data_IF_219511073658
#
_entry.id   IF_219511073658
#
_cell.length_a   1.000
_cell.length_b   1.000
_cell.length_c   1.000
_cell.angle_alpha   90.00
_cell.angle_beta   90.00
_cell.angle_gamma   90.00
#
_symmetry.space_group_name_H-M   'P 1'
#
loop_
_entity.id
_entity.type
_entity.pdbx_description
1 polymer ?
#
# COMPACT_ATOMS: atom_id res chain seq x y z
N UNK A 1 23.42 -58.79 34.99
CA UNK A 1 23.72 -57.57 34.86
C UNK A 1 24.19 -56.86 33.92
N UNK A 2 23.84 -55.79 32.89
CA UNK A 2 23.59 -55.53 31.82
C UNK A 2 23.97 -55.27 30.59
N UNK A 3 23.94 -56.26 29.33
CA UNK A 3 24.75 -55.79 28.20
C UNK A 3 23.72 -54.38 27.73
N UNK A 4 24.29 -53.48 27.47
CA UNK A 4 24.22 -52.50 26.21
C UNK A 4 23.36 -51.80 25.46
N UNK A 5 22.57 -51.08 25.97
CA UNK A 5 22.27 -49.87 25.04
C UNK A 5 23.87 -49.21 24.15
N UNK A 6 23.52 -49.16 22.82
CA UNK A 6 22.58 -47.62 22.52
C UNK A 6 22.58 -47.38 20.99
N UNK A 7 21.41 -46.98 21.01
CA UNK A 7 20.86 -46.41 19.68
C UNK A 7 21.99 -45.51 19.06
N UNK A 8 21.35 -45.89 17.38
CA UNK A 8 22.12 -44.67 16.62
C UNK A 8 21.72 -43.29 16.60
N UNK A 9 22.32 -42.64 17.04
CA UNK A 9 21.37 -41.41 16.75
C UNK A 9 22.56 -40.55 15.37
N UNK A 10 21.30 -40.28 14.41
CA UNK A 10 21.13 -40.21 12.66
C UNK A 10 21.67 -38.13 12.78
N UNK A 11 22.76 -37.53 12.64
CA UNK A 11 22.73 -36.34 12.97
C UNK A 11 22.26 -36.03 11.74
N UNK A 12 21.65 -35.50 11.51
CA UNK A 12 21.22 -34.93 10.35
C UNK A 12 21.01 -32.97 10.53
N UNK A 13 22.46 -32.61 10.46
CA UNK A 13 23.14 -31.46 9.97
C UNK A 13 21.62 -30.66 9.33
N UNK A 14 20.70 -30.15 9.86
CA UNK A 14 20.13 -28.71 8.59
C UNK A 14 20.89 -27.26 8.26
N UNK A 15 21.58 -27.47 7.48
CA UNK A 15 21.64 -26.19 7.04
C UNK A 15 20.78 -25.42 6.36
N UNK A 16 20.36 -24.59 7.43
CA UNK A 16 19.34 -23.54 7.79
C UNK A 16 20.44 -22.54 7.44
N UNK A 17 19.80 -21.85 6.02
CA UNK A 17 20.14 -20.47 5.17
C UNK A 17 19.55 -19.65 5.98
N UNK A 18 20.64 -18.66 7.09
CA UNK A 18 20.00 -17.64 7.80
C UNK A 18 19.87 -16.74 6.77
N UNK A 19 18.79 -16.49 6.22
CA UNK A 19 18.66 -15.45 5.25
C UNK A 19 18.53 -14.12 6.53
N UNK A 20 19.30 -13.68 6.93
CA UNK A 20 19.77 -12.30 7.78
C UNK A 20 18.94 -11.27 7.00
N UNK A 21 18.27 -10.25 7.29
CA UNK A 21 18.33 -9.47 6.71
C UNK A 21 19.28 -8.24 6.81
N UNK A 22 20.00 -7.80 5.93
CA UNK A 22 20.93 -7.01 5.65
C UNK A 22 20.90 -6.17 6.59
N UNK A 23 21.35 -5.42 7.84
CA UNK A 23 21.22 -4.43 8.30
C UNK A 23 21.43 -3.00 7.51
N UNK A 24 22.37 -3.24 6.83
CA UNK A 24 23.01 -2.14 5.86
C UNK A 24 22.34 -2.09 4.66
N UNK A 25 21.58 -2.84 4.24
CA UNK A 25 20.44 -2.42 3.13
C UNK A 25 19.36 -1.56 4.03
N UNK A 26 19.93 -0.34 4.47
CA UNK A 26 19.04 0.51 5.10
C UNK A 26 17.83 0.90 4.51
N UNK A 27 16.84 0.73 5.36
CA UNK A 27 15.02 0.85 5.24
C UNK A 27 15.19 2.17 4.42
N UNK A 28 16.08 3.09 3.46
CA UNK A 28 16.33 3.89 2.81
C UNK A 28 15.71 3.51 1.28
N UNK A 29 16.48 2.12 1.63
CA UNK A 29 17.16 1.86 -0.48
C UNK A 29 15.13 1.32 -0.48
N UNK A 30 14.25 1.25 0.16
CA UNK A 30 12.87 0.51 -0.01
C UNK A 30 11.70 1.44 -0.62
N UNK A 31 12.41 2.95 0.15
CA UNK A 31 11.17 3.99 -0.37
C UNK A 31 11.74 5.14 -1.53
N UNK A 32 10.34 4.59 -2.41
CA UNK A 32 10.64 4.85 -3.91
C UNK A 32 9.73 6.63 -3.32
N UNK A 33 10.75 7.59 -3.45
CA UNK A 33 10.19 9.12 -3.54
C UNK A 33 8.93 9.23 -3.84
N UNK A 34 7.98 10.46 -3.71
CA UNK A 34 6.84 10.77 -3.75
C UNK A 34 5.59 10.01 -4.40
N UNK A 35 5.67 9.29 -3.22
CA UNK A 35 4.29 8.45 -2.82
C UNK A 35 3.21 8.56 -2.02
N UNK A 36 2.08 8.66 -2.17
CA UNK A 36 0.91 8.68 -1.34
C UNK A 36 0.36 7.53 -1.05
N UNK A 37 0.35 6.98 0.30
CA UNK A 37 0.06 5.96 0.78
C UNK A 37 -1.41 6.22 1.41
N UNK A 38 -2.37 5.48 0.64
CA UNK A 38 -3.93 5.20 0.77
C UNK A 38 -4.02 4.05 1.29
N UNK A 39 -5.13 3.80 2.57
CA UNK A 39 -5.85 2.98 3.22
C UNK A 39 -7.52 2.70 3.24
N UNK A 40 -8.30 2.01 2.87
CA UNK A 40 -9.45 1.60 2.60
C UNK A 40 -10.16 1.19 3.50
N UNK A 41 -11.40 1.72 3.76
CA UNK A 41 -12.11 1.50 4.95
C UNK A 41 -13.67 1.24 4.48
N UNK A 42 -13.78 0.00 5.59
CA UNK A 42 -15.19 -0.45 5.01
C UNK A 42 -16.72 0.57 5.10
N UNK A 43 -16.76 1.10 5.89
CA UNK A 43 -18.17 2.43 5.90
C UNK A 43 -17.36 3.40 5.40
N UNK A 44 -18.44 4.51 5.56
CA UNK A 44 -18.40 5.94 5.12
C UNK A 44 -17.27 6.99 5.85
N UNK A 45 -16.63 6.69 7.00
CA UNK A 45 -15.85 7.49 7.85
C UNK A 45 -14.51 5.80 7.58
N UNK A 46 -13.44 6.35 7.86
CA UNK A 46 -11.90 6.03 8.26
C UNK A 46 -11.50 5.51 9.52
N UNK A 47 -12.73 5.79 10.71
CA UNK A 47 -13.09 4.66 11.75
C UNK A 47 -13.36 3.25 11.68
N UNK A 48 -13.92 2.47 10.72
CA UNK A 48 -14.33 1.82 10.06
C UNK A 48 -13.08 0.53 9.83
N UNK A 49 -13.54 -0.92 9.80
CA UNK A 49 -12.04 -1.86 10.26
C UNK A 49 -11.42 -1.31 8.47
N UNK A 50 -9.84 -1.47 8.43
CA UNK A 50 -9.08 -1.31 7.77
C UNK A 50 -9.33 -2.75 6.65
N UNK A 51 -9.78 -2.22 5.44
CA UNK A 51 -9.81 -3.91 4.57
C UNK A 51 -8.88 -3.71 3.55
N UNK A 52 -8.31 -2.60 3.09
CA UNK A 52 -6.80 -2.33 1.85
C UNK A 52 -6.57 -1.64 1.92
N UNK A 53 -5.32 -1.34 1.14
CA UNK A 53 -4.09 -0.45 1.32
C UNK A 53 -3.65 -0.74 -0.49
N UNK A 54 -3.14 0.51 -0.81
CA UNK A 54 -2.73 0.84 -2.13
C UNK A 54 -1.53 2.38 -2.22
N UNK A 55 -0.92 2.52 -3.05
CA UNK A 55 -0.11 3.31 -3.26
C UNK A 55 0.02 3.99 -4.85
N UNK A 56 -0.03 5.28 -4.67
CA UNK A 56 -0.16 6.28 -5.66
C UNK A 56 1.20 6.85 -5.85
N UNK A 57 2.27 6.60 -6.89
CA UNK A 57 3.14 6.97 -7.04
C UNK A 57 3.39 8.17 -7.88
N UNK A 58 4.07 9.08 -7.72
CA UNK A 58 3.95 10.14 -9.03
C UNK A 58 5.22 10.13 -10.21
N UNK A 59 5.35 9.39 -11.02
CA UNK A 59 6.15 9.32 -11.85
C UNK A 59 6.55 10.73 -12.70
N UNK A 60 5.52 11.77 -12.70
CA UNK A 60 6.21 12.89 -13.16
C UNK A 60 5.59 12.92 -14.81
N UNK A 61 4.30 12.06 -15.07
CA UNK A 61 3.61 11.61 -16.17
C UNK A 61 2.58 12.45 -16.37
N UNK A 62 1.54 12.45 -14.72
CA UNK A 62 0.06 12.59 -14.92
C UNK A 62 -0.50 11.72 -15.65
N UNK A 63 -0.09 10.39 -15.52
CA UNK A 63 -1.07 9.52 -16.58
C UNK A 63 -1.80 8.89 -15.40
N UNK A 64 -3.17 8.56 -16.13
CA UNK A 64 -4.69 8.01 -15.31
C UNK A 64 -4.10 6.72 -15.01
N UNK A 65 -4.13 6.53 -13.52
CA UNK A 65 -3.87 5.17 -13.06
C UNK A 65 -5.32 4.90 -12.37
N UNK A 66 -5.53 3.39 -12.69
CA UNK A 66 -6.67 2.84 -12.73
C UNK A 66 -6.52 2.24 -11.17
N UNK A 67 -7.59 2.47 -9.85
CA UNK A 67 -7.27 1.83 -8.74
C UNK A 67 -7.38 0.04 -8.85
N UNK A 68 -6.48 -0.25 -8.69
CA UNK A 68 -6.55 -2.26 -9.06
C UNK A 68 -7.72 -2.43 -7.46
N UNK A 69 -8.34 -2.24 -6.90
CA UNK A 69 -9.11 -2.59 -5.34
C UNK A 69 -10.43 -2.67 -5.98
N UNK A 70 -10.82 -3.75 -6.43
CA UNK A 70 -12.25 -4.09 -6.60
C UNK A 70 -13.07 -4.07 -5.65
N UNK A 71 -12.40 -4.60 -4.51
CA UNK A 71 -13.33 -4.83 -2.80
C UNK A 71 -14.44 -3.70 -2.24
N UNK A 72 -15.61 -4.48 -2.22
CA UNK A 72 -16.43 -2.72 -1.22
C UNK A 72 -15.70 -2.56 -0.32
N UNK A 73 -15.61 -0.78 -0.22
CA UNK A 73 -15.08 0.18 0.25
C UNK A 73 -16.20 1.79 0.44
N UNK A 74 -15.79 2.26 1.56
CA UNK A 74 -17.12 3.61 1.84
C UNK A 74 -15.96 4.96 1.62
N UNK A 75 -14.54 4.72 2.30
CA UNK A 75 -14.24 6.03 2.27
C UNK A 75 -12.59 5.50 2.58
N UNK A 76 -11.48 6.39 2.29
CA UNK A 76 -10.58 6.11 2.42
C UNK A 76 -9.10 7.18 3.46
N UNK A 77 -8.21 6.86 3.64
CA UNK A 77 -6.91 7.56 4.56
C UNK A 77 -5.82 7.97 3.69
N UNK A 78 -5.80 9.14 3.40
CA UNK A 78 -3.72 9.14 3.12
C UNK A 78 -3.63 9.47 4.00
N UNK A 79 -2.44 8.67 4.73
CA UNK A 79 -2.10 7.97 6.00
C UNK A 79 -0.38 8.55 5.59
N UNK A 80 -0.35 8.70 4.54
CA UNK A 80 1.52 9.87 4.13
C UNK A 80 1.17 9.93 2.56
N UNK A 81 2.28 11.39 2.24
CA UNK A 81 1.99 12.18 1.00
C UNK A 81 3.52 12.62 1.13
N UNK A 82 4.29 12.17 0.59
CA UNK A 82 5.39 12.55 0.14
C UNK A 82 5.89 13.33 -1.23
N UNK A 83 4.18 13.35 -2.16
CA UNK A 83 4.54 13.91 -3.57
C UNK A 83 4.89 15.28 -3.18
N UNK A 84 5.29 15.64 -4.64
CA UNK A 84 5.80 16.90 -4.55
C UNK A 84 4.02 17.60 -5.65
N UNK A 85 3.87 16.83 -6.57
CA UNK A 85 2.35 17.16 -7.43
C UNK A 85 0.86 17.39 -6.43
N UNK A 86 0.22 17.92 -6.73
CA UNK A 86 -1.17 17.66 -6.32
C UNK A 86 -1.56 16.48 -7.29
N UNK A 87 -2.50 15.14 -6.04
CA UNK A 87 -2.63 13.74 -6.32
C UNK A 87 -4.11 14.58 -6.88
N UNK A 88 -5.13 14.17 -7.73
CA UNK A 88 -6.41 14.12 -8.23
C UNK A 88 -6.56 12.35 -8.17
N UNK A 89 -8.18 12.18 -6.97
CA UNK A 89 -8.28 10.89 -7.06
C UNK A 89 -10.22 11.22 -7.47
N UNK A 90 -10.70 10.48 -8.35
CA UNK A 90 -11.52 9.79 -8.99
C UNK A 90 -12.30 8.87 -8.57
N UNK A 91 -14.17 9.59 -8.42
CA UNK A 91 -14.95 7.82 -8.07
C UNK A 91 -14.66 7.40 -9.41
N UNK A 92 -14.77 7.47 -10.67
CA UNK A 92 -15.01 6.88 -11.92
C UNK A 92 -13.23 6.16 -12.17
N UNK A 93 -13.26 5.56 -13.38
CA UNK A 93 -11.90 4.72 -13.58
C UNK A 93 -11.11 5.29 -14.97
N UNK A 94 -11.87 5.97 -15.32
CA UNK A 94 -11.13 7.31 -16.72
C UNK A 94 -10.14 8.54 -16.05
N UNK A 95 -10.16 8.61 -14.88
CA UNK A 95 -9.83 10.31 -14.15
C UNK A 95 -10.79 11.46 -15.29
N UNK A 96 -11.64 11.19 -15.15
CA UNK A 96 -12.46 12.33 -15.93
C UNK A 96 -13.83 12.41 -14.75
N UNK A 97 -14.59 13.31 -15.13
CA UNK A 97 -15.81 13.80 -14.26
C UNK A 97 -16.88 14.28 -15.40
N UNK A 98 -16.32 13.94 -16.78
CA UNK A 98 -17.45 14.17 -17.69
C UNK A 98 -18.67 13.38 -18.14
N UNK A 99 -18.72 12.54 -17.41
CA UNK A 99 -19.34 11.30 -17.76
C UNK A 99 -20.24 11.03 -16.33
N UNK A 100 -19.94 11.71 -15.45
CA UNK A 100 -20.29 12.28 -14.08
C UNK A 100 -19.80 11.75 -13.03
N UNK A 101 -20.34 11.24 -11.79
CA UNK A 101 -18.53 11.00 -10.83
C UNK A 101 -18.25 12.39 -9.79
N UNK A 102 -17.14 12.49 -8.83
CA UNK A 102 -16.62 13.23 -7.91
C UNK A 102 -15.21 12.61 -8.15
N UNK A 103 -14.50 14.19 -7.68
CA UNK A 103 -13.08 13.72 -7.62
C UNK A 103 -12.85 14.72 -6.42
N UNK A 104 -11.43 14.22 -6.04
CA UNK A 104 -11.00 15.10 -4.86
C UNK A 104 -9.79 15.48 -5.43
N UNK A 105 -9.30 16.63 -4.75
CA UNK A 105 -7.68 16.73 -4.88
C UNK A 105 -6.72 16.96 -3.50
N UNK A 106 -5.38 16.17 -3.60
CA UNK A 106 -4.98 16.09 -2.36
C UNK A 106 -3.80 16.79 -2.76
N UNK A 107 -3.71 18.08 -1.83
CA UNK A 107 -2.16 18.97 -2.19
C UNK A 107 -0.96 17.89 -1.50
N UNK A 108 0.16 18.67 -1.84
CA UNK A 108 1.48 17.81 -1.30
C UNK A 108 1.54 17.99 -0.29
N UNK A 109 1.96 16.81 0.61
CA UNK A 109 1.41 16.82 2.12
C UNK A 109 0.68 16.71 2.82
N UNK A 110 -0.68 16.95 2.02
CA UNK A 110 -1.80 16.69 3.02
C UNK A 110 -2.51 15.04 3.08
N UNK A 111 -2.69 14.94 4.48
CA UNK A 111 -3.41 14.40 4.80
C UNK A 111 -4.53 13.96 5.56
N UNK A 112 -5.24 13.03 5.44
CA UNK A 112 -6.76 12.89 5.80
C UNK A 112 -7.73 11.86 5.61
N UNK A 113 -9.26 12.10 6.02
CA UNK A 113 -9.97 11.28 5.80
C UNK A 113 -10.74 11.60 4.93
N UNK A 114 -11.49 10.89 3.50
CA UNK A 114 -12.31 11.21 2.51
C UNK A 114 -13.38 10.29 2.63
N UNK A 115 -14.84 10.39 2.79
CA UNK A 115 -15.89 9.58 2.18
C UNK A 115 -16.57 9.72 1.02
N UNK A 116 -15.47 9.26 0.01
CA UNK A 116 -15.48 8.26 -1.40
C UNK A 116 -15.06 7.41 -1.71
N UNK A 117 -15.57 6.70 -3.09
CA UNK A 117 -15.18 5.77 -3.46
C UNK A 117 -13.68 6.33 -4.59
N UNK A 118 -12.42 5.68 -4.65
CA UNK A 118 -11.41 5.99 -5.60
C UNK A 118 -11.51 4.62 -6.69
N UNK A 119 -11.67 5.27 -7.92
CA UNK A 119 -11.51 4.41 -9.35
C UNK A 119 -10.40 4.73 -9.97
N UNK A 120 -10.13 5.83 -9.76
CA UNK A 120 -8.45 6.48 -10.52
C UNK A 120 -7.79 7.27 -9.77
N UNK A 121 -6.59 7.61 -10.37
CA UNK A 121 -5.69 8.94 -9.74
C UNK A 121 -5.14 9.35 -10.59
N UNK A 122 -4.60 10.81 -10.84
CA UNK A 122 -3.62 11.53 -11.67
C UNK A 122 -2.81 12.47 -11.04
N UNK A 123 -1.68 12.18 -11.21
CA UNK A 123 -1.20 13.92 -10.88
C UNK A 123 -0.72 14.59 -11.79
N UNK A 124 -1.19 16.12 -11.35
CA UNK A 124 -1.05 17.41 -11.73
C UNK A 124 -0.31 18.13 -11.40
#
# INVERSE_FOLDING_TARGET
MQFTTSLLTLALAAAGVSAAPNPAAGLTVRQVPNLVYVRFFAGGGCQEPWVEDDVFYDDGTGTCRVEPFTGTYGSFRIVNNDATRPLTLYTRTDCTTASGGNQVVIAPGQTGCFSQRIGSGSFA
#
